data_IF_103398295734
#
_entry.id   IF_103398295734
#
_cell.length_a   1.000
_cell.length_b   1.000
_cell.length_c   1.000
_cell.angle_alpha   90.00
_cell.angle_beta   90.00
_cell.angle_gamma   90.00
#
_symmetry.space_group_name_H-M   'P 1'
#
loop_
_entity.id
_entity.type
_entity.pdbx_description
1 polymer ?
#
# COMPACT_ATOMS: atom_id res chain seq x y z
N UNK A 1 -18.19 -51.76 -44.89
CA UNK A 1 -17.60 -51.43 -43.38
C UNK A 1 -16.59 -50.68 -43.46
N UNK A 2 -16.21 -49.78 -44.19
CA UNK A 2 -15.46 -48.92 -43.88
C UNK A 2 -15.28 -47.12 -44.25
N UNK A 3 -16.17 -47.04 -43.91
CA UNK A 3 -16.88 -45.64 -43.90
C UNK A 3 -16.76 -44.80 -42.31
N UNK A 4 -16.49 -45.33 -41.58
CA UNK A 4 -16.46 -44.73 -39.90
C UNK A 4 -15.57 -44.72 -39.31
N UNK A 5 -14.40 -45.20 -40.03
CA UNK A 5 -12.92 -44.53 -38.97
C UNK A 5 -12.44 -43.34 -39.47
N UNK A 6 -13.01 -42.50 -40.18
CA UNK A 6 -12.56 -41.32 -40.41
C UNK A 6 -12.86 -39.85 -39.62
N UNK A 7 -14.03 -40.23 -39.21
CA UNK A 7 -14.76 -39.32 -38.04
C UNK A 7 -14.11 -39.29 -36.69
N UNK A 8 -13.47 -40.29 -36.51
CA UNK A 8 -12.72 -40.00 -34.96
C UNK A 8 -11.49 -39.52 -34.78
N UNK A 9 -10.93 -39.07 -36.20
CA UNK A 9 -9.67 -38.51 -35.98
C UNK A 9 -9.49 -36.59 -36.18
N UNK A 10 -10.50 -35.63 -35.80
CA UNK A 10 -11.18 -35.02 -36.08
C UNK A 10 -11.29 -33.96 -34.62
N UNK A 11 -11.26 -34.57 -33.74
CA UNK A 11 -11.32 -34.48 -32.32
C UNK A 11 -10.57 -34.75 -31.17
N UNK A 12 -9.31 -34.55 -31.86
CA UNK A 12 -8.17 -34.36 -30.90
C UNK A 12 -7.31 -33.44 -31.03
N UNK A 13 -7.70 -32.49 -31.98
CA UNK A 13 -6.86 -31.45 -31.98
C UNK A 13 -7.16 -29.92 -31.74
N UNK A 14 -7.74 -29.83 -30.20
CA UNK A 14 -7.89 -28.87 -29.42
C UNK A 14 -8.12 -28.42 -28.16
N UNK A 15 -7.16 -28.94 -27.67
CA UNK A 15 -6.74 -28.76 -26.09
C UNK A 15 -5.71 -27.67 -26.71
N UNK A 16 -6.25 -26.69 -27.01
CA UNK A 16 -5.87 -25.32 -26.26
C UNK A 16 -5.41 -24.93 -24.95
N UNK A 17 -4.26 -24.88 -24.70
CA UNK A 17 -3.89 -24.51 -23.41
C UNK A 17 -3.68 -23.13 -23.40
N UNK A 18 -5.15 -22.72 -22.70
CA UNK A 18 -5.39 -21.72 -22.05
C UNK A 18 -4.58 -21.43 -21.27
N UNK A 19 -2.99 -20.60 -21.45
CA UNK A 19 -2.56 -20.48 -20.46
C UNK A 19 -3.31 -19.60 -19.95
N UNK A 20 -3.81 -19.12 -18.98
CA UNK A 20 -3.82 -18.03 -18.39
C UNK A 20 -2.72 -17.40 -17.83
N UNK A 21 -1.73 -16.55 -18.62
CA UNK A 21 -0.71 -15.96 -17.67
C UNK A 21 -1.72 -14.81 -16.95
N UNK A 22 -1.80 -15.22 -15.56
CA UNK A 22 -2.21 -14.02 -14.62
C UNK A 22 -1.32 -12.78 -14.84
N UNK A 23 -1.17 -12.08 -15.61
CA UNK A 23 -0.16 -10.84 -15.34
C UNK A 23 -1.42 -10.52 -14.31
N UNK A 24 -0.13 -10.55 -12.80
CA UNK A 24 -0.22 -9.69 -11.60
C UNK A 24 -0.03 -7.90 -12.28
N UNK A 25 -1.16 -7.64 -12.54
CA UNK A 25 -1.26 -5.99 -12.56
C UNK A 25 -1.15 -5.90 -10.84
N UNK A 26 0.33 -6.00 -10.09
CA UNK A 26 0.20 -5.78 -8.89
C UNK A 26 1.43 -4.22 -8.33
N UNK A 27 1.15 -3.43 -9.82
CA UNK A 27 1.70 -1.96 -9.52
C UNK A 27 0.28 -1.51 -9.78
N UNK A 28 0.11 -0.62 -8.85
CA UNK A 28 -0.46 0.53 -8.56
C UNK A 28 0.47 2.09 -9.06
N UNK A 29 1.26 1.98 -10.12
CA UNK A 29 1.43 2.88 -10.76
C UNK A 29 0.68 4.45 -11.37
N UNK A 30 0.54 4.73 -10.89
CA UNK A 30 0.11 6.28 -10.51
C UNK A 30 0.81 7.37 -11.63
N UNK A 31 0.67 7.15 -13.00
CA UNK A 31 1.86 7.90 -13.91
C UNK A 31 1.21 9.31 -13.33
N UNK A 32 1.76 10.30 -13.50
CA UNK A 32 1.51 11.61 -13.84
C UNK A 32 1.87 12.05 -14.94
N UNK A 33 0.72 12.46 -15.64
CA UNK A 33 0.63 13.16 -17.36
C UNK A 33 1.31 14.69 -17.64
N UNK A 34 2.21 14.91 -16.70
CA UNK A 34 2.39 16.61 -16.49
C UNK A 34 4.01 16.21 -17.34
N UNK A 35 4.93 15.30 -17.79
CA UNK A 35 5.91 15.52 -18.62
C UNK A 35 7.11 16.00 -18.59
N UNK A 36 7.39 15.97 -16.66
CA UNK A 36 9.00 16.19 -16.02
C UNK A 36 9.62 15.25 -14.82
N UNK A 37 8.38 14.71 -13.89
CA UNK A 37 9.14 13.75 -12.92
C UNK A 37 7.91 12.65 -13.28
N UNK A 38 7.98 11.26 -12.72
CA UNK A 38 7.13 10.40 -12.70
C UNK A 38 7.57 9.64 -10.94
N UNK A 39 6.70 10.61 -9.89
CA UNK A 39 6.60 10.00 -8.78
C UNK A 39 5.32 8.63 -8.69
N UNK A 40 6.20 7.55 -8.59
CA UNK A 40 5.68 6.58 -8.13
C UNK A 40 5.37 5.42 -6.19
N UNK A 41 4.84 5.43 -5.70
CA UNK A 41 4.71 4.71 -4.74
C UNK A 41 3.94 3.53 -4.32
N UNK A 42 4.70 2.79 -4.43
CA UNK A 42 3.94 1.56 -3.82
C UNK A 42 3.78 0.91 -2.55
N UNK A 43 2.52 1.00 -2.45
CA UNK A 43 1.66 0.71 -1.38
C UNK A 43 0.95 -0.79 -0.79
N UNK A 44 1.24 -1.32 -1.85
CA UNK A 44 0.57 -2.74 -1.38
C UNK A 44 1.43 -3.89 -1.19
N UNK A 45 2.30 -3.51 0.20
CA UNK A 45 2.68 -4.28 1.07
C UNK A 45 1.53 -4.61 2.19
N UNK A 46 1.71 -5.81 3.16
CA UNK A 46 0.80 -5.68 4.21
C UNK A 46 1.14 -5.36 5.56
N UNK A 47 0.37 -4.41 6.36
CA UNK A 47 0.65 -3.97 7.34
C UNK A 47 1.22 -4.55 8.42
N UNK A 48 2.26 -4.05 8.98
CA UNK A 48 2.85 -4.81 10.35
C UNK A 48 2.74 -4.21 11.74
N UNK A 49 2.34 -4.87 12.57
CA UNK A 49 1.82 -4.43 13.85
C UNK A 49 2.86 -5.07 14.69
N UNK A 50 3.47 -3.92 15.65
CA UNK A 50 4.79 -4.35 16.87
C UNK A 50 3.70 -4.72 18.14
N UNK A 51 4.91 -5.71 18.75
CA UNK A 51 4.17 -6.30 19.49
C UNK A 51 4.32 -5.20 21.01
N UNK A 52 2.89 -5.42 21.17
CA UNK A 52 2.45 -5.49 22.54
C UNK A 52 2.79 -6.08 24.10
N UNK A 53 3.82 -5.43 24.64
CA UNK A 53 4.41 -5.82 26.13
C UNK A 53 3.34 -6.57 26.66
N UNK A 54 3.54 -7.61 28.11
CA UNK A 54 2.36 -7.59 29.06
C UNK A 54 1.15 -7.91 28.56
N UNK A 55 0.69 -8.00 27.26
CA UNK A 55 -1.12 -8.49 26.70
C UNK A 55 -0.36 -9.52 25.92
N UNK A 56 -1.82 -11.24 26.65
CA UNK A 56 -1.28 -12.33 26.08
C UNK A 56 -2.41 -12.22 24.97
N UNK A 57 -3.57 -12.00 24.69
CA UNK A 57 -4.44 -11.82 23.97
C UNK A 57 -4.60 -10.34 23.20
N UNK A 58 -4.00 -10.14 22.22
CA UNK A 58 -3.93 -8.50 21.21
C UNK A 58 -4.81 -9.26 19.93
N UNK A 59 -6.17 -8.74 20.13
CA UNK A 59 -6.43 -7.74 18.73
C UNK A 59 -5.61 -6.71 17.98
N UNK A 60 -5.16 -6.61 17.20
CA UNK A 60 -3.90 -5.76 16.67
C UNK A 60 -5.51 -4.51 16.28
N UNK A 61 -4.87 -3.38 16.08
CA UNK A 61 -5.48 -2.45 15.47
C UNK A 61 -6.05 -2.41 13.69
N UNK A 62 -6.74 -1.99 13.53
CA UNK A 62 -7.05 -2.49 11.72
C UNK A 62 -7.82 -1.02 11.17
N UNK A 63 -7.41 -0.44 10.36
CA UNK A 63 -8.93 0.28 9.40
C UNK A 63 -10.40 -0.33 9.58
N UNK A 64 -10.84 0.55 9.88
CA UNK A 64 -12.31 0.22 9.41
C UNK A 64 -13.16 0.00 8.36
N UNK A 65 -12.65 0.45 7.76
CA UNK A 65 -12.79 0.32 6.07
C UNK A 65 -11.75 -0.72 5.06
N UNK A 66 -11.28 -1.50 6.19
CA UNK A 66 -9.70 -2.49 5.68
C UNK A 66 -8.63 -1.68 5.24
N UNK A 67 -7.73 -2.73 5.14
CA UNK A 67 -6.56 -1.94 4.63
C UNK A 67 -6.19 -1.47 3.13
N UNK A 68 -7.07 -2.52 2.43
CA UNK A 68 -6.65 -1.49 0.91
C UNK A 68 -6.97 -0.25 1.19
N UNK A 69 -8.50 -0.24 1.54
CA UNK A 69 -9.10 1.18 1.84
C UNK A 69 -8.53 2.49 2.12
N UNK A 70 -7.70 2.06 2.73
CA UNK A 70 -6.78 3.12 4.10
C UNK A 70 -5.43 3.26 3.55
N UNK A 71 -4.99 2.40 2.70
CA UNK A 71 -3.96 2.42 1.64
C UNK A 71 -4.42 3.50 0.36
N UNK A 72 -5.06 3.63 0.00
CA UNK A 72 -5.59 3.82 -1.21
C UNK A 72 -5.94 5.46 -0.72
N UNK A 73 -6.60 5.81 0.44
CA UNK A 73 -7.02 6.88 0.60
C UNK A 73 -5.55 7.73 1.07
N UNK A 74 -4.67 7.11 1.72
CA UNK A 74 -3.27 7.49 2.39
C UNK A 74 -2.78 7.68 0.31
N UNK A 75 -2.34 7.46 -0.81
CA UNK A 75 -2.20 7.21 -1.81
C UNK A 75 -2.76 8.30 -2.58
N UNK A 76 -4.03 8.65 -2.38
CA UNK A 76 -4.83 10.03 -2.92
C UNK A 76 -4.29 10.97 -2.35
N UNK A 77 -4.26 10.95 -0.75
CA UNK A 77 -3.88 12.51 0.02
C UNK A 77 -2.33 12.34 -0.96
N UNK A 78 -1.43 11.70 -0.85
CA UNK A 78 -0.55 11.61 -0.87
C UNK A 78 0.00 12.42 -2.65
N UNK A 79 -0.86 11.88 -3.17
CA UNK A 79 -0.83 12.64 -4.66
C UNK A 79 -1.15 13.91 -4.98
N UNK A 80 -2.38 14.16 -3.96
CA UNK A 80 -2.97 15.43 -3.99
C UNK A 80 -2.30 16.56 -3.37
N UNK A 81 -1.51 16.25 -2.23
CA UNK A 81 -0.80 17.20 -1.57
C UNK A 81 0.58 17.35 -1.01
N UNK A 82 1.59 16.36 -1.73
CA UNK A 82 2.89 16.36 -1.61
C UNK A 82 3.28 17.00 -2.90
N UNK A 83 4.03 18.12 -3.09
CA UNK A 83 4.84 18.39 -4.38
C UNK A 83 5.97 17.48 -4.89
N UNK A 84 5.32 16.86 -5.88
CA UNK A 84 5.90 15.76 -6.57
C UNK A 84 7.47 16.08 -7.40
N UNK A 85 7.41 17.28 -7.64
CA UNK A 85 8.09 18.00 -8.53
C UNK A 85 9.53 18.45 -7.78
N UNK A 86 8.96 18.38 -6.42
CA UNK A 86 10.29 18.89 -5.05
C UNK A 86 11.20 18.08 -4.88
N UNK A 87 10.58 16.63 -5.25
CA UNK A 87 11.39 15.72 -4.53
C UNK A 87 11.78 14.65 -5.65
N UNK A 88 13.44 14.20 -5.50
CA UNK A 88 13.80 12.74 -6.01
C UNK A 88 13.36 11.64 -5.08
N UNK A 89 12.69 11.00 -5.04
CA UNK A 89 12.82 9.90 -3.93
C UNK A 89 13.08 8.73 -5.05
N UNK A 90 14.13 7.69 -4.45
CA UNK A 90 14.23 6.51 -4.89
C UNK A 90 14.17 5.47 -3.50
N UNK A 91 13.50 4.69 -3.12
CA UNK A 91 13.93 3.61 -1.72
C UNK A 91 12.48 3.07 -0.80
N UNK A 92 13.10 2.48 0.37
CA UNK A 92 11.48 2.56 0.64
C UNK A 92 11.95 2.85 2.16
N UNK A 93 10.38 3.17 2.86
CA UNK A 93 10.23 4.05 4.00
C UNK A 93 9.05 3.03 4.30
N UNK A 94 9.42 3.84 5.28
CA UNK A 94 8.21 2.88 6.46
C UNK A 94 7.65 4.02 7.32
N UNK A 95 6.00 4.48 7.40
CA UNK A 95 5.37 4.66 7.64
C UNK A 95 4.80 4.40 8.77
N UNK A 96 4.92 5.03 10.30
CA UNK A 96 4.54 3.94 11.63
C UNK A 96 3.72 5.18 11.83
N UNK A 97 2.52 4.53 12.05
CA UNK A 97 0.75 5.37 12.93
C UNK A 97 0.69 4.53 14.56
N UNK A 98 0.67 5.86 15.03
CA UNK A 98 0.40 5.31 16.42
C UNK A 98 -1.26 5.78 16.74
N UNK A 99 -2.04 4.52 16.87
CA UNK A 99 -3.24 4.63 16.98
C UNK A 99 -3.88 4.41 18.60
N UNK A 100 -4.40 5.61 18.79
CA UNK A 100 -5.27 5.78 20.46
C UNK A 100 -6.28 4.76 20.65
N UNK A 101 -6.57 4.45 21.90
CA UNK A 101 -7.71 3.78 22.02
C UNK A 101 -8.83 4.34 21.89
N UNK A 102 -9.09 5.59 21.37
CA UNK A 102 -10.47 6.00 20.64
C UNK A 102 -10.60 5.44 19.07
N UNK A 103 -9.32 4.79 18.55
CA UNK A 103 -9.12 4.54 16.71
C UNK A 103 -8.80 5.88 16.02
N UNK A 104 -8.07 6.90 16.35
CA UNK A 104 -7.25 7.84 15.77
C UNK A 104 -5.73 7.48 16.19
N UNK A 105 -5.47 8.49 14.68
CA UNK A 105 -4.42 8.62 14.51
C UNK A 105 -4.06 9.62 15.43
N UNK A 106 -3.04 9.32 16.53
CA UNK A 106 -2.37 10.46 17.40
C UNK A 106 -1.02 10.82 17.02
N UNK A 107 -0.59 9.81 16.43
CA UNK A 107 1.30 9.99 16.02
C UNK A 107 1.82 9.62 14.53
N UNK A 108 2.52 10.00 14.07
CA UNK A 108 2.92 10.01 12.67
C UNK A 108 4.01 10.02 12.78
N UNK A 109 5.86 8.84 12.29
CA UNK A 109 6.39 8.75 11.98
C UNK A 109 7.15 8.50 10.89
N UNK A 110 8.11 8.92 9.71
CA UNK A 110 8.63 8.43 8.85
C UNK A 110 9.73 7.72 8.85
N UNK A 111 10.33 6.93 8.10
CA UNK A 111 11.76 5.80 8.82
C UNK A 111 12.33 5.35 6.85
N UNK A 112 13.47 5.60 6.76
CA UNK A 112 14.55 6.23 7.59
C UNK A 112 13.94 7.97 7.63
N UNK A 113 14.50 8.39 8.60
CA UNK A 113 15.23 10.25 8.63
C UNK A 113 16.34 10.08 7.28
N UNK A 114 15.47 11.13 6.00
CA UNK A 114 16.10 11.66 5.21
C UNK A 114 17.02 13.23 5.88
N UNK A 115 18.45 13.27 5.09
CA UNK A 115 18.98 14.09 5.21
C UNK A 115 18.64 15.06 4.55
N UNK A 116 18.28 16.42 4.82
CA UNK A 116 17.40 17.49 4.50
C UNK A 116 15.91 16.91 3.58
N UNK A 117 15.90 16.11 4.52
CA UNK A 117 13.90 15.28 4.06
C UNK A 117 12.73 16.43 4.82
N UNK A 118 12.83 17.20 6.07
CA UNK A 118 12.33 18.25 6.78
C UNK A 118 10.89 18.72 5.44
N UNK A 119 10.76 18.96 4.55
CA UNK A 119 9.74 19.65 3.75
C UNK A 119 9.01 17.84 3.15
N UNK A 120 9.92 17.30 2.94
CA UNK A 120 9.23 15.71 2.37
C UNK A 120 8.15 15.24 3.69
N UNK A 121 8.76 15.53 4.54
CA UNK A 121 8.55 14.53 6.13
C UNK A 121 6.86 15.46 6.63
N UNK A 122 6.96 16.85 6.67
CA UNK A 122 5.62 17.52 6.81
C UNK A 122 4.90 17.69 5.69
N UNK A 123 5.42 17.34 4.66
CA UNK A 123 3.92 16.83 3.53
C UNK A 123 3.88 15.56 4.00
N UNK A 124 4.45 14.30 3.90
CA UNK A 124 3.88 13.32 4.36
C UNK A 124 2.78 13.06 5.89
N UNK A 125 3.52 13.71 6.39
CA UNK A 125 2.51 14.11 8.19
C UNK A 125 1.34 15.00 7.33
N UNK A 126 1.26 15.87 6.61
CA UNK A 126 -0.03 16.86 5.79
C UNK A 126 -0.72 15.78 5.48
N UNK A 127 -0.25 15.27 4.51
CA UNK A 127 -1.41 14.02 3.44
C UNK A 127 -1.82 12.58 4.73
N UNK A 128 -1.26 12.57 6.09
CA UNK A 128 -1.51 11.72 6.83
C UNK A 128 -2.51 12.35 7.57
N UNK A 129 -2.56 13.74 8.01
CA UNK A 129 -3.50 14.82 8.73
C UNK A 129 -4.88 14.81 7.96
N UNK A 130 -4.92 14.47 6.57
CA UNK A 130 -6.19 14.39 5.67
C UNK A 130 -7.26 13.24 5.56
N UNK A 131 -6.39 12.01 6.38
CA UNK A 131 -7.14 10.74 6.47
C UNK A 131 -8.66 11.34 7.61
N UNK A 132 -9.17 10.49 6.93
CA UNK A 132 -10.72 10.33 7.26
C UNK A 132 -10.96 8.76 7.80
N UNK A 133 -10.13 7.76 7.75
CA UNK A 133 -10.56 6.39 7.87
C UNK A 133 -9.98 6.55 9.42
N UNK A 134 -11.40 5.86 10.03
CA UNK A 134 -11.04 5.36 11.47
C UNK A 134 -10.72 4.23 11.99
N UNK A 135 -10.06 3.97 12.79
CA UNK A 135 -9.63 2.31 13.42
C UNK A 135 -10.38 1.95 14.45
N UNK A 136 -10.57 0.73 14.22
CA UNK A 136 -10.60 -0.73 15.59
C UNK A 136 -9.48 -0.31 16.20
N UNK A 137 -9.53 -0.10 17.33
CA UNK A 137 -8.30 0.44 18.49
C UNK A 137 -7.17 -1.16 18.69
N UNK A 138 -6.29 -1.23 18.99
CA UNK A 138 -6.17 -2.90 19.61
C UNK A 138 -6.38 -3.04 20.92
N UNK A 139 -6.84 -4.21 21.68
CA UNK A 139 -7.41 -4.47 22.28
C UNK A 139 -6.54 -5.30 23.05
N UNK A 140 -6.07 -5.54 24.66
CA UNK A 140 -6.25 -6.43 25.24
C UNK A 140 -7.26 -7.23 26.61
N UNK A 141 -7.42 -8.13 26.24
CA UNK A 141 -8.00 -8.75 27.19
C UNK A 141 -9.95 -7.82 27.64
N UNK A 142 -10.50 -7.62 26.31
CA UNK A 142 -11.30 -6.51 26.26
C UNK A 142 -11.40 -5.04 26.66
N UNK A 143 -10.14 -4.56 26.36
CA UNK A 143 -9.89 -3.21 27.42
C UNK A 143 -8.92 -2.29 25.72
N UNK A 144 -9.46 -1.25 25.01
CA UNK A 144 -8.85 -0.69 24.05
C UNK A 144 -7.66 -0.20 24.77
N UNK A 145 -6.14 0.03 23.52
CA UNK A 145 -5.47 0.05 24.10
C UNK A 145 -4.66 1.13 22.90
N UNK A 146 -3.54 1.80 23.25
CA UNK A 146 -2.48 2.46 22.13
C UNK A 146 -1.74 1.23 21.53
N UNK A 147 -1.78 1.08 20.57
CA UNK A 147 -0.69 0.21 19.75
C UNK A 147 0.12 1.01 18.13
N UNK A 148 1.29 0.65 17.98
CA UNK A 148 2.02 1.04 16.48
C UNK A 148 1.22 0.29 15.55
N UNK A 149 1.16 0.68 14.33
CA UNK A 149 1.61 -0.11 12.74
C UNK A 149 2.13 0.43 12.08
N UNK A 150 2.63 -0.16 11.24
CA UNK A 150 3.61 0.02 10.41
C UNK A 150 3.27 -0.65 9.01
N UNK A 151 3.66 0.35 7.92
CA UNK A 151 3.33 0.05 6.69
C UNK A 151 4.37 0.87 5.80
N UNK A 152 4.87 -0.64 5.11
CA UNK A 152 6.04 0.06 3.97
C UNK A 152 5.27 0.38 2.92
N UNK A 153 6.68 1.65 2.45
CA UNK A 153 6.10 1.84 1.17
C UNK A 153 7.84 2.90 0.19
N UNK A 154 7.28 2.10 -1.07
CA UNK A 154 8.80 2.42 -1.98
C UNK A 154 8.14 3.43 -2.85
N UNK A 155 8.88 4.48 -2.78
CA UNK A 155 8.95 5.60 -3.32
C UNK A 155 9.89 5.62 -5.15
N UNK A 156 9.57 5.67 -6.11
CA UNK A 156 10.54 5.78 -7.15
C UNK A 156 10.03 7.11 -7.65
N UNK A 157 10.94 7.83 -8.60
CA UNK A 157 11.42 9.33 -9.19
C UNK A 157 11.85 9.06 -10.10
N UNK A 158 11.47 8.79 -11.42
CA UNK A 158 11.84 8.78 -12.59
C UNK A 158 11.86 10.29 -13.28
N UNK A 159 13.64 10.68 -13.65
CA UNK A 159 13.76 11.88 -13.76
C UNK A 159 14.14 11.85 -15.49
N UNK A 160 13.30 12.32 -16.19
CA UNK A 160 13.38 12.29 -17.90
C UNK A 160 14.38 13.46 -18.21
N UNK A 161 15.72 13.36 -18.30
CA UNK A 161 16.30 14.10 -18.84
C UNK A 161 15.88 14.86 -20.54
N UNK A 162 15.96 15.70 -20.61
CA UNK A 162 15.23 16.07 -22.33
C UNK A 162 16.31 16.43 -22.85
#
# INVERSE_FOLDING_TARGET
MKKYIVLLLVFIGTLINAQFTVEEVDDTEFLSENGKSFFSANVNFPMEHFRISGCNNVDYAKPVNGEEAFKQELFNNMLNFVDKDSYALNGTFYFVFEINPQGEISNFELKPNVVNGNMFYEDMKFAVKRLKTKWFPANCGGSPISSKVRMKVNFKTDVFDL
#
